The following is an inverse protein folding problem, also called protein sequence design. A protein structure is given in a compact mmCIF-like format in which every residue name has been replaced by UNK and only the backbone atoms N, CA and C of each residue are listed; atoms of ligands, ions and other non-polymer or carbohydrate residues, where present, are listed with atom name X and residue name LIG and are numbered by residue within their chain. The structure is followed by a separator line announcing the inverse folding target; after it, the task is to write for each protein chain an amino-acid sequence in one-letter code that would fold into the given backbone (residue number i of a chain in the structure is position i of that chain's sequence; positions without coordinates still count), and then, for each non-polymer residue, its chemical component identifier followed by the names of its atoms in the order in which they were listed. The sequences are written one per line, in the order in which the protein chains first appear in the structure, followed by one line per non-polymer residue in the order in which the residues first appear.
data_IF_464715422607
#
_entry.id   IF_464715422607
#
_cell.length_a   1.000
_cell.length_b   1.000
_cell.length_c   1.000
_cell.angle_alpha   90.00
_cell.angle_beta   90.00
_cell.angle_gamma   90.00
#
_symmetry.space_group_name_H-M   'P 1'
#
loop_
_entity.id
_entity.type
_entity.pdbx_description
1 polymer ?
#
# COMPACT_ATOMS: atom_id res chain seq x y z
N UNK A 1 8.40 -8.55 -31.97
CA UNK A 1 8.67 -8.12 -30.29
C UNK A 1 7.89 -9.47 -29.81
N UNK A 2 8.37 -9.92 -28.24
CA UNK A 2 8.24 -11.05 -27.71
C UNK A 2 7.36 -10.62 -26.70
N UNK A 3 6.23 -11.65 -26.65
CA UNK A 3 4.87 -10.95 -25.50
C UNK A 3 4.60 -11.85 -24.60
N UNK A 4 4.52 -11.87 -23.09
CA UNK A 4 4.46 -12.41 -22.38
C UNK A 4 2.90 -13.12 -22.35
N UNK A 5 2.51 -14.47 -22.60
CA UNK A 5 0.92 -14.91 -22.55
C UNK A 5 1.17 -15.76 -21.73
N UNK A 6 0.03 -15.32 -20.60
CA UNK A 6 -0.17 -16.45 -19.78
C UNK A 6 -1.97 -17.07 -19.82
N UNK A 7 -1.86 -18.36 -20.22
CA UNK A 7 -2.74 -19.05 -20.53
C UNK A 7 -3.70 -19.87 -20.04
N UNK A 8 -4.77 -20.53 -19.31
CA UNK A 8 -4.90 -21.91 -18.99
C UNK A 8 -5.06 -23.07 -18.92
N UNK A 9 -5.68 -24.21 -18.98
CA UNK A 9 -5.50 -25.62 -19.23
C UNK A 9 -6.21 -25.55 -20.53
N UNK A 10 -7.60 -24.76 -21.23
CA UNK A 10 -8.30 -24.57 -22.01
C UNK A 10 -7.35 -23.98 -23.13
N UNK A 11 -6.88 -23.82 -23.09
CA UNK A 11 -5.94 -22.65 -24.02
C UNK A 11 -6.55 -21.08 -24.47
N UNK A 12 -7.16 -20.29 -23.19
CA UNK A 12 -7.62 -19.28 -23.08
C UNK A 12 -6.61 -18.29 -22.40
N UNK A 13 -6.12 -17.64 -22.62
CA UNK A 13 -5.53 -16.31 -22.65
C UNK A 13 -6.36 -15.12 -21.69
N UNK A 14 -5.74 -15.37 -20.36
CA UNK A 14 -6.34 -14.17 -19.46
C UNK A 14 -5.10 -13.12 -19.03
N UNK A 15 -4.23 -13.16 -19.47
CA UNK A 15 -3.26 -12.53 -19.21
C UNK A 15 -2.10 -12.02 -20.53
N UNK A 16 -2.02 -11.01 -20.86
CA UNK A 16 -0.98 -10.56 -22.11
C UNK A 16 -0.47 -9.06 -22.00
N UNK A 17 1.07 -9.59 -21.55
CA UNK A 17 2.09 -8.40 -21.34
C UNK A 17 2.66 -7.77 -22.84
N UNK A 18 3.10 -7.31 -23.04
CA UNK A 18 3.85 -6.41 -24.66
C UNK A 18 4.69 -5.61 -23.92
N UNK A 19 6.23 -5.78 -24.49
CA UNK A 19 7.27 -5.11 -24.59
C UNK A 19 8.36 -5.47 -23.22
N UNK A 20 8.70 -4.71 -22.39
CA UNK A 20 9.81 -5.16 -21.38
C UNK A 20 8.94 -5.95 -20.09
N UNK A 21 9.23 -7.41 -20.32
CA UNK A 21 8.87 -8.25 -19.16
C UNK A 21 9.76 -9.27 -18.44
N UNK A 22 9.45 -9.61 -17.46
CA UNK A 22 10.35 -10.46 -16.41
C UNK A 22 10.32 -11.87 -17.03
N UNK A 23 11.31 -12.38 -17.39
CA UNK A 23 11.17 -13.83 -17.89
C UNK A 23 11.26 -14.51 -17.11
N UNK A 24 9.90 -15.55 -16.73
CA UNK A 24 9.97 -16.35 -15.82
C UNK A 24 10.83 -17.70 -15.84
N UNK A 25 11.39 -17.59 -14.88
CA UNK A 25 12.30 -19.06 -14.52
C UNK A 25 11.61 -20.37 -13.97
N UNK A 26 11.46 -21.77 -14.41
CA UNK A 26 11.00 -23.01 -13.61
C UNK A 26 9.41 -22.79 -14.26
N UNK A 27 8.91 -23.09 -12.88
CA UNK A 27 7.11 -23.29 -13.07
C UNK A 27 6.73 -22.38 -12.75
N UNK A 28 5.50 -21.89 -13.35
CA UNK A 28 4.99 -20.39 -12.82
C UNK A 28 3.62 -21.17 -12.41
N UNK A 29 3.11 -20.69 -11.12
CA UNK A 29 2.27 -20.95 -10.06
C UNK A 29 1.26 -19.50 -9.83
N UNK A 30 0.27 -19.90 -9.62
CA UNK A 30 -0.90 -19.08 -9.54
C UNK A 30 -1.65 -18.83 -8.56
N UNK A 31 -1.39 -17.76 -7.78
CA UNK A 31 -2.47 -17.58 -6.09
C UNK A 31 -2.90 -16.14 -6.39
N UNK A 32 -4.72 -17.21 -5.96
CA UNK A 32 -5.22 -16.37 -5.74
C UNK A 32 -5.42 -15.69 -3.90
N UNK A 33 -5.01 -14.19 -3.76
CA UNK A 33 -5.43 -14.00 -2.16
C UNK A 33 -5.48 -12.63 -2.25
N UNK A 34 -6.54 -12.18 -0.91
CA UNK A 34 -6.51 -11.03 -0.69
C UNK A 34 -5.92 -10.12 -0.67
N UNK A 35 -5.46 -8.75 -0.91
CA UNK A 35 -4.35 -7.77 -0.59
C UNK A 35 -5.06 -6.63 0.02
N UNK A 36 -5.01 -6.36 1.39
CA UNK A 36 -5.52 -5.56 2.03
C UNK A 36 -4.85 -3.86 0.98
N UNK A 37 -5.91 -2.96 1.23
CA UNK A 37 -6.02 -2.26 0.48
C UNK A 37 -4.67 -0.63 0.60
N UNK A 38 -4.00 -1.10 2.01
CA UNK A 38 -2.58 -0.89 2.90
C UNK A 38 -1.76 -1.53 2.51
N UNK A 39 -1.51 -2.51 1.53
CA UNK A 39 -0.68 -3.40 1.71
C UNK A 39 -0.66 -3.55 0.46
N UNK A 40 1.22 -3.67 0.25
CA UNK A 40 1.32 -4.31 -1.48
C UNK A 40 2.09 -5.57 -1.68
N UNK A 41 2.05 -6.40 -3.18
CA UNK A 41 2.56 -7.24 -3.30
C UNK A 41 3.76 -7.26 -3.15
N UNK A 42 4.81 -8.26 -2.12
CA UNK A 42 6.40 -8.47 -2.59
C UNK A 42 6.84 -9.02 -3.14
N UNK A 43 6.33 -10.49 -2.84
CA UNK A 43 6.31 -11.89 -3.55
C UNK A 43 5.26 -12.82 -3.21
N UNK A 44 6.07 -14.16 -3.68
CA UNK A 44 5.06 -15.01 -2.17
C UNK A 44 6.10 -15.81 -1.92
N UNK A 45 6.00 -16.47 -0.87
CA UNK A 45 6.53 -17.55 0.12
C UNK A 45 6.28 -19.02 -0.38
N UNK A 46 7.03 -19.42 -1.30
CA UNK A 46 7.23 -20.84 -2.33
C UNK A 46 7.10 -22.07 -1.39
N UNK A 47 7.29 -21.73 -0.05
CA UNK A 47 7.22 -23.18 1.12
C UNK A 47 5.49 -23.03 1.56
N UNK A 48 5.31 -21.83 1.38
CA UNK A 48 3.62 -21.74 2.54
C UNK A 48 2.40 -21.36 1.58
N UNK A 49 2.70 -20.87 0.35
CA UNK A 49 2.15 -20.47 -0.53
C UNK A 49 1.40 -19.14 -0.11
N UNK A 50 1.91 -18.54 0.23
CA UNK A 50 0.78 -17.58 1.12
C UNK A 50 1.54 -15.92 0.37
N UNK A 51 0.99 -14.81 0.26
CA UNK A 51 1.65 -13.29 -0.06
C UNK A 51 2.43 -12.77 0.92
N UNK A 52 3.66 -12.22 0.48
CA UNK A 52 4.39 -11.05 1.12
C UNK A 52 4.42 -10.23 1.09
N UNK A 53 3.46 -9.47 1.40
CA UNK A 53 2.99 -8.12 2.15
C UNK A 53 4.03 -6.85 2.58
N UNK A 54 4.17 -5.83 1.86
CA UNK A 54 4.46 -4.64 2.69
C UNK A 54 3.83 -3.64 2.32
N UNK A 55 3.92 -2.62 3.28
CA UNK A 55 3.42 -1.31 3.63
C UNK A 55 3.27 -0.60 2.52
N UNK A 56 2.16 0.01 2.00
CA UNK A 56 2.38 1.24 1.22
C UNK A 56 2.62 1.96 1.68
N UNK A 57 3.94 2.61 1.06
CA UNK A 57 4.33 4.47 1.76
C UNK A 57 3.26 5.22 1.69
N UNK A 58 2.58 6.02 2.49
CA UNK A 58 1.87 7.05 2.40
C UNK A 58 2.42 8.08 1.12
N UNK A 59 1.20 8.22 0.74
CA UNK A 59 1.08 9.73 -0.17
C UNK A 59 1.82 11.12 0.90
N UNK A 60 1.74 11.94 -0.39
CA UNK A 60 2.63 13.23 0.38
C UNK A 60 1.42 13.86 0.84
N UNK A 61 0.25 13.48 0.27
CA UNK A 61 -1.14 14.60 0.53
C UNK A 61 -1.55 13.77 2.12
N UNK A 62 -1.74 12.34 1.95
CA UNK A 62 -2.05 11.85 3.59
C UNK A 62 -1.01 12.31 4.60
N UNK A 63 0.51 12.58 4.07
CA UNK A 63 1.57 12.84 5.66
C UNK A 63 0.99 14.54 5.86
N UNK A 64 0.75 14.58 4.10
CA UNK A 64 0.28 16.65 4.84
C UNK A 64 -0.56 16.52 5.05
N UNK A 65 -1.60 15.90 5.07
CA UNK A 65 -3.21 15.68 6.09
C UNK A 65 -2.87 15.29 7.24
N UNK A 66 -1.74 14.58 7.84
CA UNK A 66 -2.01 13.98 9.27
C UNK A 66 -0.91 15.03 9.53
N UNK A 67 0.06 15.70 9.45
CA UNK A 67 0.74 16.95 9.63
C UNK A 67 -0.26 17.95 9.92
N UNK A 68 -1.56 18.41 9.38
CA UNK A 68 -2.19 19.66 9.40
C UNK A 68 -3.17 18.84 10.73
N UNK A 69 -3.45 17.49 10.71
CA UNK A 69 -4.46 17.17 11.64
C UNK A 69 -3.52 17.57 13.44
N UNK A 70 -2.40 16.95 13.14
CA UNK A 70 -1.87 16.88 14.51
C UNK A 70 -0.83 18.27 15.07
N UNK A 71 -0.98 19.38 14.05
CA UNK A 71 -0.92 20.75 14.44
C UNK A 71 -2.08 21.43 14.60
N UNK A 72 -3.42 20.86 13.82
CA UNK A 72 -4.59 21.37 14.61
C UNK A 72 -4.66 20.94 16.17
N UNK A 73 -4.34 19.82 16.54
CA UNK A 73 -4.58 19.14 18.14
C UNK A 73 -4.08 20.25 18.78
N UNK A 74 -2.82 20.46 18.76
CA UNK A 74 -1.54 20.92 19.07
C UNK A 74 -1.85 22.43 19.40
N UNK A 75 -2.60 23.12 18.63
CA UNK A 75 -2.89 24.60 18.68
C UNK A 75 -3.98 24.56 19.31
N UNK A 76 -5.07 23.72 19.67
CA UNK A 76 -6.64 23.79 19.65
C UNK A 76 -5.68 23.17 22.06
N UNK A 77 -5.32 22.36 22.34
CA UNK A 77 -4.41 22.49 23.31
C UNK A 77 -4.17 23.60 24.16
N UNK A 78 -2.96 24.47 22.99
CA UNK A 78 -2.19 25.50 23.63
C UNK A 78 -3.36 26.74 23.70
N UNK A 79 -4.22 26.49 23.15
CA UNK A 79 -5.37 27.52 23.37
C UNK A 79 -6.24 27.73 24.56
N UNK A 80 -6.22 25.92 25.01
CA UNK A 80 -6.83 26.08 25.84
C UNK A 80 -6.09 26.54 27.10
N UNK A 81 -4.68 25.79 27.16
CA UNK A 81 -4.15 25.69 28.01
C UNK A 81 -4.00 28.13 28.42
N UNK A 82 -3.61 28.99 27.37
CA UNK A 82 -3.58 30.07 27.64
C UNK A 82 -5.26 30.52 27.87
N UNK A 83 -6.06 30.33 27.80
CA UNK A 83 -7.49 30.45 28.22
C UNK A 83 -7.60 30.11 29.95
N UNK A 84 -6.81 29.32 29.91
CA UNK A 84 -7.02 28.48 31.51
C UNK A 84 -5.80 29.56 32.33
N UNK A 85 -4.61 30.03 32.08
CA UNK A 85 -3.94 30.83 32.57
C UNK A 85 -4.53 32.62 32.86
N UNK A 86 -5.08 32.59 31.67
CA UNK A 86 -6.19 34.30 31.52
C UNK A 86 -6.76 34.12 32.99
N UNK A 87 -7.81 33.09 33.01
CA UNK A 87 -8.55 32.87 33.67
C UNK A 87 -8.43 33.31 35.52
N UNK A 88 -7.16 32.88 35.81
CA UNK A 88 -6.50 32.73 36.77
C UNK A 88 -6.05 33.53 37.35
N UNK A 89 -6.05 34.73 36.30
CA UNK A 89 -5.04 35.99 36.57
C UNK A 89 -6.19 37.63 37.08
N UNK A 90 -7.43 37.30 37.51
CA UNK A 90 -8.52 38.08 37.43
C UNK A 90 -8.86 37.70 38.94
#
# INVERSE_FOLDING_TARGET
MKNLIVYDSTGNAFFVQEGTFYEPQGEIKVLQADIPINKALKGVDVKTGQPILEDIPKSEIELLKEKVASLTEANAELTSIVANMETKNV
#
